data_IF_345940865706
#
_entry.id   IF_345940865706
#
_cell.length_a   1.000
_cell.length_b   1.000
_cell.length_c   1.000
_cell.angle_alpha   90.00
_cell.angle_beta   90.00
_cell.angle_gamma   90.00
#
_symmetry.space_group_name_H-M   'P 1'
#
loop_
_entity.id
_entity.type
_entity.pdbx_description
1 polymer ?
#
# COMPACT_ATOMS: atom_id res chain seq x y z
N UNK A 1 12.57 28.49 -3.36
CA UNK A 1 10.98 27.54 -3.34
C UNK A 1 10.39 27.26 -2.39
N UNK A 2 8.79 27.31 -2.05
CA UNK A 2 7.98 27.24 -1.14
C UNK A 2 8.19 25.77 -0.49
N UNK A 3 8.11 25.95 0.79
CA UNK A 3 8.20 24.89 2.06
C UNK A 3 6.82 24.29 2.04
N UNK A 4 6.58 23.85 0.61
CA UNK A 4 4.95 23.02 0.59
C UNK A 4 5.49 21.68 0.00
N UNK A 5 4.81 20.67 0.62
CA UNK A 5 5.14 19.26 -0.16
C UNK A 5 3.30 18.53 -0.91
N UNK A 6 2.79 18.18 -1.69
CA UNK A 6 2.34 17.81 -2.36
C UNK A 6 2.24 16.17 -1.77
N UNK A 7 0.90 15.47 -1.33
CA UNK A 7 1.57 14.26 -1.22
C UNK A 7 0.36 13.50 -1.85
N UNK A 8 0.89 12.73 -2.77
CA UNK A 8 -0.33 11.92 -3.49
C UNK A 8 -1.03 10.95 -2.86
N UNK A 9 -2.09 10.57 -2.94
CA UNK A 9 -3.20 9.24 -2.64
C UNK A 9 -3.71 8.95 -3.85
N UNK A 10 -3.74 7.30 -3.78
CA UNK A 10 -4.27 6.70 -5.00
C UNK A 10 -5.43 6.13 -4.48
N UNK A 11 -5.38 5.19 -3.59
CA UNK A 11 -6.26 4.64 -2.45
C UNK A 11 -6.39 4.62 -1.12
N UNK A 12 -7.18 5.23 -0.72
CA UNK A 12 -7.00 6.12 0.37
C UNK A 12 -7.29 4.95 1.79
N UNK A 13 -7.86 3.87 1.63
CA UNK A 13 -8.04 2.99 2.74
C UNK A 13 -6.65 2.37 2.87
N UNK A 14 -5.79 2.00 2.03
CA UNK A 14 -4.64 1.95 2.06
C UNK A 14 -3.34 2.60 2.62
N UNK A 15 -3.38 3.60 2.00
CA UNK A 15 -2.25 4.92 2.26
C UNK A 15 -2.67 6.09 2.84
N UNK A 16 -4.03 5.98 3.32
CA UNK A 16 -4.14 7.17 4.33
C UNK A 16 -3.52 7.33 5.04
N UNK A 17 -3.44 6.44 6.18
CA UNK A 17 -2.92 6.10 8.13
C UNK A 17 -1.33 6.21 7.94
N UNK A 18 -0.54 6.14 6.51
CA UNK A 18 0.57 6.22 6.46
C UNK A 18 1.26 7.49 6.02
N UNK A 19 0.75 7.62 4.98
CA UNK A 19 0.37 9.15 4.14
C UNK A 19 0.32 10.70 5.31
N UNK A 20 -0.89 10.30 6.82
CA UNK A 20 -1.04 11.42 7.04
C UNK A 20 0.25 11.20 8.02
N UNK A 21 0.74 10.22 8.35
CA UNK A 21 1.64 9.67 9.73
C UNK A 21 2.76 10.76 8.80
N UNK A 22 3.91 10.76 7.68
CA UNK A 22 4.47 11.28 7.15
C UNK A 22 4.38 12.74 6.68
N UNK A 23 2.96 12.87 6.99
CA UNK A 23 2.50 14.51 6.70
C UNK A 23 2.52 15.54 7.96
N UNK A 24 2.26 14.77 9.18
CA UNK A 24 2.63 15.10 10.29
C UNK A 24 4.29 15.39 10.58
N UNK A 25 5.00 14.56 10.77
CA UNK A 25 6.51 14.77 10.49
C UNK A 25 6.82 15.70 9.52
N UNK A 26 6.31 15.96 8.44
CA UNK A 26 6.95 16.91 7.93
C UNK A 26 5.91 18.19 8.57
N UNK A 27 5.39 18.29 8.76
CA UNK A 27 4.64 19.35 9.51
C UNK A 27 5.40 19.98 10.89
N UNK A 28 5.92 19.19 11.51
CA UNK A 28 6.69 19.12 12.51
C UNK A 28 8.17 19.47 12.01
N UNK A 29 8.49 19.52 10.79
CA UNK A 29 10.03 20.10 10.13
C UNK A 29 9.48 21.62 9.33
N UNK A 30 8.59 22.01 9.85
CA UNK A 30 8.02 23.19 9.38
C UNK A 30 7.28 23.46 8.17
N UNK A 31 7.42 22.37 7.31
CA UNK A 31 6.19 22.29 5.65
C UNK A 31 4.95 22.21 5.83
N UNK A 32 4.28 23.22 5.02
CA UNK A 32 3.25 23.10 4.51
C UNK A 32 2.76 21.81 3.80
N UNK A 33 1.88 20.87 4.27
CA UNK A 33 1.63 19.97 3.44
C UNK A 33 -0.01 19.85 2.83
N UNK A 34 -0.10 19.91 1.61
CA UNK A 34 -1.66 19.49 0.78
C UNK A 34 -0.96 18.26 0.67
N UNK A 35 -2.28 17.20 1.29
CA UNK A 35 -2.57 15.61 0.82
C UNK A 35 -3.95 15.51 0.06
N UNK A 36 -3.51 14.51 -1.07
CA UNK A 36 -5.40 14.23 -1.84
C UNK A 36 -4.75 13.70 -2.96
N UNK A 37 -5.73 13.27 -3.50
CA UNK A 37 -6.13 12.51 -5.24
C UNK A 37 -5.15 13.10 -5.98
N UNK A 38 -4.01 12.00 -6.38
CA UNK A 38 -2.69 12.22 -7.22
C UNK A 38 -3.41 13.18 -8.72
N UNK A 39 -4.71 12.53 -8.80
CA UNK A 39 -4.81 13.10 -10.37
C UNK A 39 -5.52 14.57 -9.62
N UNK A 40 -5.93 14.87 -8.60
CA UNK A 40 -6.52 16.00 -8.32
C UNK A 40 -5.53 17.36 -8.12
N UNK A 41 -4.38 16.77 -7.70
CA UNK A 41 -2.91 17.67 -7.21
C UNK A 41 -2.55 17.62 -8.83
N UNK A 42 -1.97 16.32 -9.60
CA UNK A 42 -1.50 16.82 -10.52
C UNK A 42 -2.02 17.58 -12.19
N UNK A 43 -3.39 17.49 -12.40
CA UNK A 43 -3.71 18.51 -13.02
C UNK A 43 -4.25 19.59 -12.55
N UNK A 44 -3.88 20.02 -11.35
CA UNK A 44 -3.91 21.82 -11.02
C UNK A 44 -2.29 22.08 -10.38
N UNK A 45 -0.96 21.47 -11.16
CA UNK A 45 -0.09 21.85 -11.22
C UNK A 45 0.45 23.12 -11.91
N UNK A 46 -0.27 24.01 -12.38
CA UNK A 46 -0.19 25.55 -13.21
C UNK A 46 -0.83 25.90 -12.17
N UNK A 47 -1.48 25.57 -11.28
CA UNK A 47 -1.73 26.72 -10.10
C UNK A 47 -1.54 26.81 -8.76
N UNK A 48 -0.56 25.92 -8.61
CA UNK A 48 -0.38 25.56 -7.51
C UNK A 48 0.93 25.93 -7.07
N UNK A 49 1.20 26.62 -6.05
CA UNK A 49 2.67 27.27 -5.55
C UNK A 49 3.71 26.18 -5.43
N UNK A 50 4.96 26.68 -6.16
CA UNK A 50 5.80 25.70 -6.72
C UNK A 50 6.07 25.29 -5.30
N UNK A 51 6.38 23.97 -5.03
CA UNK A 51 6.75 23.22 -4.43
C UNK A 51 7.37 21.99 -4.32
N UNK A 52 7.60 20.42 -3.62
CA UNK A 52 7.54 19.43 -3.99
C UNK A 52 6.43 18.29 -4.15
N UNK A 53 6.10 17.73 -5.04
CA UNK A 53 5.45 16.79 -5.26
C UNK A 53 5.92 15.40 -5.11
N UNK A 54 5.19 14.92 -3.79
CA UNK A 54 6.26 13.39 -3.27
C UNK A 54 5.18 12.07 -4.41
N UNK A 55 6.15 11.67 -4.78
CA UNK A 55 5.43 10.87 -5.86
C UNK A 55 5.50 9.38 -5.15
N UNK A 56 4.06 8.14 -5.70
CA UNK A 56 4.56 7.31 -4.78
C UNK A 56 4.86 5.86 -5.86
N UNK A 57 5.86 6.37 -6.98
CA UNK A 57 6.35 5.32 -7.69
C UNK A 57 6.91 5.69 -8.93
N UNK A 58 7.92 5.02 -9.56
CA UNK A 58 8.48 5.48 -11.09
C UNK A 58 8.05 4.70 -12.07
N UNK A 59 7.34 4.27 -12.06
CA UNK A 59 6.69 3.21 -13.38
C UNK A 59 6.62 4.47 -14.41
N UNK A 60 6.25 4.25 -15.39
CA UNK A 60 6.08 5.04 -16.57
C UNK A 60 5.09 6.62 -16.43
N UNK A 61 3.72 5.77 -15.77
CA UNK A 61 2.66 6.78 -15.51
C UNK A 61 3.02 7.60 -14.87
N UNK A 62 3.80 7.12 -14.06
CA UNK A 62 4.61 8.25 -12.64
C UNK A 62 5.89 8.90 -13.27
N UNK A 63 6.27 8.92 -13.87
CA UNK A 63 7.58 9.36 -14.72
C UNK A 63 6.95 10.18 -15.30
N UNK A 64 5.85 10.00 -16.70
CA UNK A 64 5.26 10.95 -17.48
C UNK A 64 4.59 11.94 -16.74
N UNK A 65 3.95 11.38 -15.20
CA UNK A 65 3.78 13.21 -14.75
C UNK A 65 4.73 13.63 -13.67
N UNK A 66 5.88 12.63 -13.52
CA UNK A 66 6.82 13.93 -12.77
C UNK A 66 7.16 14.82 -14.33
N UNK A 67 7.45 14.57 -15.70
CA UNK A 67 7.92 15.26 -16.52
C UNK A 67 7.19 16.64 -16.60
N UNK A 68 5.82 16.85 -16.53
CA UNK A 68 4.53 17.92 -16.40
C UNK A 68 4.77 18.39 -15.43
N UNK A 69 4.68 17.95 -13.95
CA UNK A 69 5.21 18.49 -13.22
C UNK A 69 6.24 19.45 -12.81
N UNK A 70 7.23 18.95 -13.43
CA UNK A 70 8.60 19.67 -13.12
C UNK A 70 8.54 20.74 -13.72
N UNK A 71 7.63 20.53 -15.34
CA UNK A 71 7.77 22.25 -16.31
C UNK A 71 7.12 23.47 -15.37
N UNK A 72 6.57 23.22 -14.35
CA UNK A 72 5.90 24.53 -13.36
C UNK A 72 6.81 24.64 -12.29
N UNK A 73 7.86 24.15 -12.60
CA UNK A 73 9.12 24.49 -11.38
C UNK A 73 9.31 23.36 -10.12
N UNK A 74 8.14 22.92 -10.05
CA UNK A 74 8.22 21.69 -8.71
C UNK A 74 9.07 21.00 -9.02
N UNK A 75 9.60 20.29 -7.46
CA UNK A 75 10.69 19.71 -7.52
C UNK A 75 10.00 18.09 -7.05
N UNK A 76 10.86 16.93 -7.55
CA UNK A 76 9.90 16.01 -6.81
C UNK A 76 10.86 15.13 -6.66
N UNK A 77 10.01 14.31 -5.30
CA UNK A 77 10.82 13.39 -4.38
C UNK A 77 9.63 11.96 -4.98
N UNK A 78 10.28 10.76 -4.78
CA UNK A 78 9.16 9.95 -5.16
C UNK A 78 10.07 8.52 -4.33
N UNK A 79 9.08 7.43 -4.10
CA UNK A 79 8.93 6.28 -3.15
C UNK A 79 8.28 5.34 -3.73
N UNK A 80 8.59 4.09 -3.76
CA UNK A 80 7.80 2.80 -4.62
C UNK A 80 7.34 2.63 -3.54
N UNK A 81 5.72 2.42 -3.31
CA UNK A 81 5.24 2.26 -2.32
C UNK A 81 4.55 0.15 -2.42
N UNK A 82 4.45 0.17 -3.68
CA UNK A 82 3.76 -1.48 -4.28
C UNK A 82 4.84 -2.78 -3.76
N UNK A 83 5.73 -2.32 -3.21
CA UNK A 83 6.87 -3.65 -2.71
C UNK A 83 7.26 -4.02 -1.45
N UNK A 84 6.11 -3.39 -0.84
CA UNK A 84 5.98 -4.36 0.59
C UNK A 84 5.98 -6.11 0.58
N UNK A 85 5.65 -6.56 -0.41
CA UNK A 85 5.34 -7.52 0.28
C UNK A 85 6.28 -8.42 -1.33
N UNK A 86 6.52 -7.50 -2.17
CA UNK A 86 7.29 -7.98 -3.94
C UNK A 86 8.79 -8.29 -3.58
N UNK A 87 9.29 -9.16 -4.24
CA UNK A 87 10.22 -9.83 -5.01
C UNK A 87 11.65 -9.53 -3.76
N UNK A 88 12.41 -10.30 -3.31
CA UNK A 88 13.85 -9.78 -2.93
C UNK A 88 15.27 -10.28 -3.62
N UNK A 89 14.75 -10.71 -4.80
CA UNK A 89 15.71 -10.79 -6.06
C UNK A 89 14.65 -10.56 -7.30
N UNK A 90 15.18 -10.44 -8.12
CA UNK A 90 16.54 -9.51 -8.68
C UNK A 90 15.56 -8.66 -10.14
N UNK A 91 16.90 -7.55 -10.92
CA UNK A 91 16.13 -6.85 -11.92
C UNK A 91 15.05 -7.33 -13.00
N UNK A 92 14.94 -8.64 -13.14
CA UNK A 92 13.91 -9.35 -13.98
C UNK A 92 12.66 -9.35 -13.48
N UNK A 93 12.26 -9.18 -12.62
CA UNK A 93 11.21 -8.99 -11.31
C UNK A 93 10.58 -7.48 -11.49
N UNK A 94 11.72 -6.62 -11.36
CA UNK A 94 11.43 -5.11 -11.47
C UNK A 94 11.27 -4.57 -13.18
N UNK A 95 11.74 -5.29 -13.93
CA UNK A 95 11.45 -5.27 -15.37
C UNK A 95 10.08 -5.88 -15.82
N UNK A 96 10.08 -6.75 -15.44
CA UNK A 96 8.62 -7.15 -15.55
C UNK A 96 7.42 -6.89 -15.20
N UNK A 97 7.37 -5.85 -14.08
CA UNK A 97 6.63 -5.35 -13.43
C UNK A 97 6.60 -4.00 -14.11
N UNK A 98 7.71 -3.51 -14.68
CA UNK A 98 8.08 -1.75 -15.41
C UNK A 98 7.59 -1.02 -13.82
N UNK A 99 8.42 -1.45 -12.32
CA UNK A 99 8.07 -0.58 -11.78
C UNK A 99 9.40 0.71 -11.64
N UNK A 100 10.24 0.52 -12.49
CA UNK A 100 11.13 1.75 -12.13
C UNK A 100 11.37 1.79 -13.98
N UNK A 101 10.85 2.93 -14.40
CA UNK A 101 11.53 3.50 -15.64
C UNK A 101 12.54 4.27 -15.76
N UNK A 102 13.07 4.20 -16.67
CA UNK A 102 14.73 4.64 -16.73
C UNK A 102 14.88 6.23 -16.34
N UNK A 103 13.55 6.65 -17.54
CA UNK A 103 13.62 8.01 -17.64
C UNK A 103 13.39 8.60 -16.50
N UNK A 104 12.98 8.17 -15.05
CA UNK A 104 12.63 8.47 -14.35
C UNK A 104 13.35 9.29 -13.75
N UNK A 105 15.20 8.64 -13.90
CA UNK A 105 16.20 9.26 -12.92
C UNK A 105 15.91 10.90 -13.89
N UNK A 106 15.62 11.40 -14.96
CA UNK A 106 15.56 12.96 -15.40
C UNK A 106 14.40 13.82 -14.73
N UNK A 107 13.48 13.58 -14.29
CA UNK A 107 12.82 13.88 -13.65
C UNK A 107 12.54 13.77 -11.60
N UNK A 108 13.19 12.80 -11.28
CA UNK A 108 12.84 11.99 -10.05
C UNK A 108 14.43 12.87 -9.22
N UNK A 109 14.31 14.30 -8.52
CA UNK A 109 15.60 14.48 -7.71
C UNK A 109 16.04 13.76 -6.69
N UNK A 110 14.91 13.01 -5.67
CA UNK A 110 15.54 12.47 -5.02
C UNK A 110 14.82 10.85 -4.70
N UNK A 111 15.01 9.79 -4.37
CA UNK A 111 14.35 8.87 -4.13
C UNK A 111 14.13 8.04 -2.70
N UNK A 112 13.47 7.74 -2.23
CA UNK A 112 13.40 7.22 -1.02
C UNK A 112 13.21 5.58 -1.23
N UNK A 113 14.37 5.40 -0.60
CA UNK A 113 14.32 3.72 -0.90
C UNK A 113 13.89 3.09 0.75
N UNK A 114 12.53 2.11 0.67
CA UNK A 114 12.10 1.58 1.73
C UNK A 114 13.27 0.59 2.17
N UNK A 115 14.54 -0.26 1.23
CA UNK A 115 14.65 -0.84 2.20
C UNK A 115 16.32 -1.15 1.47
N UNK A 116 17.20 -1.78 1.87
CA UNK A 116 18.77 -1.40 1.02
C UNK A 116 18.70 -2.90 -0.05
N UNK A 117 17.46 -3.66 -0.30
CA UNK A 117 17.74 -4.22 -1.67
C UNK A 117 17.61 -3.37 -3.06
N UNK A 118 15.97 -2.84 -2.84
CA UNK A 118 15.50 -1.59 -3.48
C UNK A 118 16.31 -0.53 -4.08
N UNK A 119 17.30 -0.07 -3.25
CA UNK A 119 18.17 0.71 -3.23
C UNK A 119 19.31 0.04 -4.06
N UNK A 120 19.85 -1.21 -3.69
CA UNK A 120 20.42 -1.46 -4.82
C UNK A 120 20.34 -1.69 -6.38
N UNK A 121 19.17 -1.88 -6.15
CA UNK A 121 18.32 -2.27 -7.98
C UNK A 121 18.57 -0.93 -7.79
N UNK A 122 17.86 -0.05 -7.88
CA UNK A 122 17.36 1.19 -8.08
C UNK A 122 18.92 1.98 -8.93
N UNK A 123 19.49 1.82 -8.17
CA UNK A 123 21.10 2.54 -7.67
C UNK A 123 21.75 1.61 -9.46
N UNK A 124 21.09 0.67 -9.46
CA UNK A 124 22.01 -0.41 -10.88
C UNK A 124 21.13 -0.11 -12.33
N UNK A 125 19.77 0.10 -12.29
CA UNK A 125 19.19 1.17 -13.20
C UNK A 125 19.35 2.49 -13.67
N UNK A 126 19.46 3.23 -12.40
CA UNK A 126 19.51 4.99 -12.15
C UNK A 126 20.66 5.00 -11.52
N UNK A 127 22.06 5.08 -12.27
CA UNK A 127 23.14 4.90 -11.08
C UNK A 127 23.18 6.23 -10.86
N UNK A 128 23.15 7.47 -11.19
CA UNK A 128 23.54 9.21 -11.25
C UNK A 128 22.00 9.53 -10.22
N UNK A 129 20.99 8.68 -10.04
CA UNK A 129 19.83 9.25 -9.04
C UNK A 129 19.92 9.35 -7.57
N UNK A 130 19.97 10.49 -6.72
CA UNK A 130 19.99 10.66 -5.71
C UNK A 130 19.24 9.49 -4.86
N UNK A 131 19.59 8.60 -4.46
CA UNK A 131 18.99 7.85 -3.44
C UNK A 131 18.95 7.74 -2.16
N UNK A 132 18.49 7.49 -0.95
CA UNK A 132 18.29 7.57 0.38
C UNK A 132 17.50 6.66 0.92
N UNK A 133 17.85 5.58 2.16
CA UNK A 133 17.34 4.85 2.39
C UNK A 133 16.75 5.07 3.97
N UNK A 134 14.95 5.09 3.74
CA UNK A 134 14.45 5.68 4.77
C UNK A 134 13.47 4.58 5.67
N UNK A 135 13.58 3.55 5.13
CA UNK A 135 12.39 2.54 5.45
C UNK A 135 11.08 2.90 4.43
N UNK A 136 9.50 2.46 4.88
CA UNK A 136 8.12 2.98 4.10
C UNK A 136 7.35 2.95 5.00
N UNK A 137 6.94 4.16 5.14
CA UNK A 137 5.62 4.65 6.62
C UNK A 137 4.90 3.99 6.42
N UNK A 138 4.28 2.70 5.57
CA UNK A 138 3.33 1.40 5.47
C UNK A 138 3.87 0.55 6.80
N UNK A 139 4.89 0.93 7.03
CA UNK A 139 5.36 -0.49 7.78
C UNK A 139 5.14 0.08 9.47
N UNK A 140 5.67 1.45 9.23
CA UNK A 140 5.44 2.32 10.69
C UNK A 140 4.05 1.75 11.28
N UNK A 141 2.79 2.09 10.85
CA UNK A 141 1.59 1.60 11.18
C UNK A 141 1.31 0.31 11.73
N UNK A 142 2.28 -0.78 11.79
CA UNK A 142 2.29 -1.90 11.94
C UNK A 142 3.11 -2.31 12.96
N UNK A 143 3.49 -1.36 13.51
CA UNK A 143 5.03 -1.15 15.07
C UNK A 143 3.97 -1.32 16.13
N UNK A 144 4.25 -2.08 16.76
CA UNK A 144 3.59 -2.14 18.14
C UNK A 144 3.18 -0.95 19.20
N UNK A 145 4.56 0.69 18.57
CA UNK A 145 3.78 1.84 19.32
C UNK A 145 2.31 2.52 18.23
N UNK A 146 2.16 2.17 16.94
CA UNK A 146 0.60 2.40 16.44
C UNK A 146 -0.12 1.36 16.48
N UNK A 147 -0.09 0.01 15.90
CA UNK A 147 -0.36 -0.96 15.95
C UNK A 147 -2.55 -0.84 16.66
N UNK A 148 -2.32 -0.26 17.73
CA UNK A 148 -3.39 0.10 18.46
C UNK A 148 -4.66 0.96 17.86
N UNK A 149 -3.75 1.48 17.29
CA UNK A 149 -5.00 2.97 16.21
C UNK A 149 -5.85 2.21 15.30
N UNK A 150 -5.92 0.52 15.46
CA UNK A 150 -6.87 -0.01 14.82
C UNK A 150 -7.63 -1.04 16.07
N UNK A 151 -7.21 -0.92 16.99
CA UNK A 151 -8.31 -1.66 18.23
C UNK A 151 -9.66 -1.92 18.65
N UNK A 152 -10.18 0.02 17.95
CA UNK A 152 -11.95 0.37 17.77
C UNK A 152 -12.21 -0.82 16.27
N UNK A 153 -11.48 -0.59 15.73
CA UNK A 153 -12.14 -1.65 14.37
C UNK A 153 -12.36 -3.18 14.78
N UNK A 154 -11.02 -3.48 14.90
CA UNK A 154 -10.21 -4.96 15.57
C UNK A 154 -11.73 -5.46 16.38
N UNK A 155 -11.87 -4.88 17.57
CA UNK A 155 -12.71 -5.15 18.06
C UNK A 155 -14.59 -5.54 17.77
N UNK A 156 -14.86 -4.24 16.82
CA UNK A 156 -16.45 -4.19 15.96
C UNK A 156 -16.30 -5.71 15.52
N UNK A 157 -15.25 -6.57 14.80
CA UNK A 157 -15.13 -7.66 13.93
C UNK A 157 -15.27 -8.48 14.91
N UNK A 158 -14.64 -8.51 15.64
CA UNK A 158 -14.22 -9.84 17.21
C UNK A 158 -15.85 -9.38 18.03
N UNK A 159 -16.72 -8.87 18.12
CA UNK A 159 -18.04 -8.46 18.15
C UNK A 159 -19.20 -9.50 17.33
N UNK A 160 -18.72 -9.90 16.26
CA UNK A 160 -19.25 -10.47 15.06
C UNK A 160 -18.99 -11.45 14.70
N UNK A 161 -18.02 -12.15 15.45
CA UNK A 161 -17.13 -13.32 15.30
C UNK A 161 -16.16 -13.92 16.58
N UNK A 162 -17.47 -14.00 17.51
CA UNK A 162 -16.52 -13.50 18.97
C UNK A 162 -15.94 -15.18 19.48
N UNK A 163 -15.88 -16.18 18.44
CA UNK A 163 -15.44 -17.05 18.41
C UNK A 163 -13.71 -17.53 17.97
N UNK A 164 -13.79 -15.90 17.50
CA UNK A 164 -12.19 -15.84 16.68
C UNK A 164 -12.38 -17.05 15.10
N UNK A 165 -11.56 -16.51 14.14
CA UNK A 165 -12.07 -17.28 12.91
C UNK A 165 -10.57 -17.38 11.86
N UNK A 166 -10.52 -18.02 10.98
CA UNK A 166 -9.43 -18.11 10.19
C UNK A 166 -9.43 -17.42 9.02
N UNK A 167 -8.79 -16.25 8.43
CA UNK A 167 -8.50 -15.21 7.93
C UNK A 167 -8.35 -15.72 6.57
N UNK A 168 -9.01 -15.90 5.25
CA UNK A 168 -8.43 -16.21 4.11
C UNK A 168 -8.20 -14.78 2.84
N UNK A 169 -7.02 -14.30 2.61
CA UNK A 169 -6.56 -13.39 1.86
C UNK A 169 -6.56 -13.93 0.34
N UNK A 170 -7.44 -13.47 -0.59
CA UNK A 170 -7.13 -13.77 -1.33
C UNK A 170 -6.26 -12.64 -2.73
N UNK A 171 -5.60 -12.96 -3.66
CA UNK A 171 -5.04 -12.02 -4.24
C UNK A 171 -5.37 -12.89 -6.08
N UNK A 172 -6.30 -12.87 -6.58
CA UNK A 172 -6.70 -13.38 -7.88
C UNK A 172 -7.26 -12.33 -8.55
N UNK A 173 -6.66 -10.89 -8.26
CA UNK A 173 -7.55 -10.19 -8.89
C UNK A 173 -7.32 -10.02 -10.31
N UNK A 174 -6.27 -10.50 -11.29
CA UNK A 174 -6.07 -10.37 -12.74
C UNK A 174 -7.17 -11.66 -13.11
N UNK A 175 -7.37 -12.80 -12.39
CA UNK A 175 -8.36 -13.85 -13.01
C UNK A 175 -9.44 -13.82 -12.63
N UNK A 176 -10.00 -13.22 -11.79
CA UNK A 176 -11.03 -13.01 -10.80
C UNK A 176 -11.61 -11.70 -10.70
N UNK A 177 -11.21 -10.70 -12.20
CA UNK A 177 -11.42 -9.00 -12.01
C UNK A 177 -13.07 -9.02 -11.87
N UNK A 178 -13.10 -7.91 -11.09
CA UNK A 178 -14.04 -6.88 -11.06
C UNK A 178 -14.88 -6.47 -12.57
N UNK A 179 -13.68 -6.23 -12.91
CA UNK A 179 -14.04 -5.36 -14.37
C UNK A 179 -14.40 -6.18 -15.16
N UNK A 180 -15.27 -6.00 -16.41
CA UNK A 180 -15.27 -6.41 -17.56
C UNK A 180 -13.85 -6.20 -18.46
N UNK A 181 -14.25 -7.10 -19.36
CA UNK A 181 -12.73 -6.81 -20.77
C UNK A 181 -12.67 -6.11 -21.62
N UNK A 182 -14.13 -5.47 -21.23
CA UNK A 182 -13.90 -3.53 -22.42
C UNK A 182 -13.60 -2.61 -21.33
N UNK A 183 -14.03 -2.77 -20.12
CA UNK A 183 -13.71 -2.06 -18.75
C UNK A 183 -11.70 -1.73 -18.50
N UNK A 184 -11.34 -2.91 -19.27
CA UNK A 184 -10.09 -2.87 -18.95
C UNK A 184 -9.06 -2.72 -20.36
N UNK A 185 -9.78 -2.69 -21.45
CA UNK A 185 -9.57 -1.80 -23.04
C UNK A 185 -9.55 -0.85 -22.66
N UNK A 186 -10.68 -0.43 -22.17
CA UNK A 186 -11.37 1.37 -22.32
C UNK A 186 -10.37 1.87 -21.35
N UNK A 187 -9.68 1.10 -20.39
CA UNK A 187 -8.57 1.99 -19.35
C UNK A 187 -6.91 1.69 -19.84
N UNK A 188 -6.63 0.92 -21.12
CA UNK A 188 -5.85 0.30 -21.67
C UNK A 188 -5.30 1.33 -22.92
N UNK A 189 -6.67 1.83 -23.04
CA UNK A 189 -6.96 2.74 -24.31
C UNK A 189 -6.28 4.03 -24.07
N UNK A 190 -7.11 4.41 -22.77
CA UNK A 190 -6.75 5.93 -21.95
C UNK A 190 -5.28 5.89 -21.11
N UNK A 191 -4.69 4.94 -20.51
CA UNK A 191 -3.73 5.15 -20.49
C UNK A 191 -2.70 5.01 -20.98
N UNK A 192 -2.32 4.53 -22.28
CA UNK A 192 -1.39 4.14 -23.23
C UNK A 192 -2.04 4.07 -24.88
N UNK A 193 -2.86 5.36 -25.17
CA UNK A 193 -3.27 5.33 -26.33
C UNK A 193 -2.60 4.84 -27.52
N UNK A 194 -1.07 5.67 -27.64
CA UNK A 194 -0.07 5.60 -29.27
C UNK A 194 1.10 4.14 -28.15
N UNK A 195 0.89 3.97 -27.51
CA UNK A 195 2.35 2.75 -27.02
C UNK A 195 1.94 1.51 -27.03
N UNK A 196 1.86 0.80 -28.47
CA UNK A 196 1.65 -0.75 -28.54
C UNK A 196 2.68 -1.75 -27.91
N UNK A 197 4.08 -0.93 -27.46
CA UNK A 197 4.76 -1.89 -26.88
C UNK A 197 4.59 -2.00 -25.23
N UNK A 198 3.70 -0.89 -24.79
CA UNK A 198 3.23 -0.74 -22.94
C UNK A 198 2.15 -1.49 -23.09
N UNK A 199 1.14 -1.56 -24.43
CA UNK A 199 -0.10 -2.73 -24.33
C UNK A 199 0.61 -4.40 -24.37
N UNK A 200 1.64 -4.41 -25.19
CA UNK A 200 2.05 -5.86 -25.65
C UNK A 200 2.57 -6.71 -23.91
N UNK A 201 3.67 -5.84 -23.53
CA UNK A 201 3.72 -5.84 -21.97
C UNK A 201 2.96 -6.21 -21.46
N UNK A 202 1.73 -5.14 -20.99
CA UNK A 202 0.63 -5.85 -20.48
C UNK A 202 0.24 -7.05 -20.53
N UNK A 203 -0.01 -6.71 -21.81
CA UNK A 203 -0.87 -8.45 -22.34
C UNK A 203 -0.04 -9.38 -21.82
N UNK A 204 1.16 -9.82 -22.02
CA UNK A 204 2.29 -10.45 -21.74
C UNK A 204 2.29 -10.84 -20.10
N UNK A 205 2.35 -9.92 -19.35
CA UNK A 205 1.88 -10.07 -18.32
C UNK A 205 1.13 -10.53 -17.60
N UNK A 206 0.11 -9.88 -17.94
CA UNK A 206 -1.37 -10.50 -17.61
C UNK A 206 -1.50 -12.14 -17.90
N UNK A 207 -0.83 -12.72 -19.16
CA UNK A 207 -1.12 -13.68 -19.70
C UNK A 207 -0.48 -15.05 -18.12
N UNK A 208 0.58 -14.70 -17.40
CA UNK A 208 1.36 -14.82 -16.67
C UNK A 208 0.97 -15.01 -15.27
N UNK A 209 0.06 -14.14 -14.99
CA UNK A 209 -0.77 -13.75 -14.08
C UNK A 209 -1.85 -14.99 -13.76
N UNK A 210 -2.46 -14.39 -14.86
CA UNK A 210 -3.62 -15.47 -15.00
C UNK A 210 -3.39 -17.31 -14.96
N UNK A 211 -2.16 -17.51 -15.79
CA UNK A 211 -1.73 -18.92 -15.59
C UNK A 211 -1.38 -19.22 -14.54
N UNK A 212 -0.55 -18.24 -13.25
CA UNK A 212 -0.77 -18.23 -11.64
C UNK A 212 -1.90 -18.43 -10.85
N UNK A 213 -2.41 -17.44 -10.99
CA UNK A 213 -3.74 -17.08 -9.99
C UNK A 213 -4.84 -18.29 -10.15
N UNK A 214 -4.88 -19.18 -11.40
CA UNK A 214 -5.39 -20.87 -11.57
C UNK A 214 -4.78 -21.47 -10.61
N UNK A 215 -3.76 -22.06 -10.39
CA UNK A 215 -3.63 -22.74 -9.39
C UNK A 215 -3.72 -22.47 -8.16
N UNK A 216 -3.62 -21.07 -7.16
CA UNK A 216 -3.58 -20.17 -6.58
C UNK A 216 -5.45 -20.25 -6.48
N UNK A 217 -5.93 -20.30 -6.81
CA UNK A 217 -7.51 -19.93 -6.74
C UNK A 217 -7.69 -21.84 -7.05
N UNK A 218 -7.53 -22.92 -7.73
CA UNK A 218 -7.55 -24.00 -7.29
C UNK A 218 -7.39 -24.09 -5.56
N UNK A 219 -6.09 -24.34 -5.11
CA UNK A 219 -5.72 -24.56 -4.24
C UNK A 219 -6.56 -23.87 -2.41
N UNK A 220 -6.55 -22.24 -3.03
CA UNK A 220 -7.89 -21.57 -2.36
C UNK A 220 -9.29 -22.17 -1.98
N UNK A 221 -9.73 -22.85 -3.65
CA UNK A 221 -11.20 -23.12 -3.81
C UNK A 221 -11.20 -24.73 -3.00
N UNK A 222 -9.94 -25.58 -2.59
CA UNK A 222 -9.79 -26.71 -2.19
C UNK A 222 -9.88 -26.13 -0.87
N UNK A 223 -8.95 -25.73 -0.65
CA UNK A 223 -8.46 -25.57 1.01
C UNK A 223 -10.37 -24.75 1.67
N UNK A 224 -11.10 -24.16 1.48
CA UNK A 224 -12.47 -23.80 1.70
C UNK A 224 -13.13 -24.64 1.73
N UNK A 225 -12.85 -25.87 0.82
CA UNK A 225 -13.74 -27.45 0.54
C UNK A 225 -13.38 -28.03 2.15
N UNK A 226 -12.20 -27.78 2.52
CA UNK A 226 -11.34 -28.96 3.44
C UNK A 226 -11.90 -28.10 4.89
N UNK A 227 -12.19 -27.09 4.91
CA UNK A 227 -12.72 -26.40 6.28
C UNK A 227 -13.92 -26.83 6.57
N UNK A 228 -14.77 -26.54 5.57
CA UNK A 228 -15.90 -26.55 5.82
C UNK A 228 -16.78 -28.25 5.54
N UNK A 229 -15.90 -29.03 5.12
CA UNK A 229 -16.35 -30.49 5.44
C UNK A 229 -15.63 -31.10 6.79
N UNK A 230 -14.36 -30.74 6.83
CA UNK A 230 -13.82 -31.35 7.81
C UNK A 230 -13.86 -30.55 9.53
N UNK A 231 -14.14 -29.11 9.33
CA UNK A 231 -14.27 -28.52 10.74
C UNK A 231 -15.25 -27.76 10.45
N UNK A 232 -16.64 -28.04 10.21
CA UNK A 232 -17.92 -27.53 10.34
C UNK A 232 -18.00 -26.17 11.42
N UNK A 233 -16.90 -26.35 12.74
CA UNK A 233 -16.86 -25.84 13.65
C UNK A 233 -16.27 -24.23 14.13
N UNK A 234 -15.16 -24.40 12.65
CA UNK A 234 -14.34 -23.27 12.55
C UNK A 234 -15.08 -22.50 11.89
N UNK A 235 -15.05 -20.94 12.68
CA UNK A 235 -15.51 -19.68 11.30
C UNK A 235 -14.10 -19.58 10.28
N UNK A 236 -14.35 -19.89 9.17
CA UNK A 236 -13.81 -19.16 7.92
C UNK A 236 -14.22 -17.87 7.29
N UNK A 237 -13.45 -16.90 7.43
CA UNK A 237 -13.78 -15.71 6.66
C UNK A 237 -13.21 -15.18 5.41
N UNK A 238 -13.49 -14.82 4.56
CA UNK A 238 -12.88 -15.13 3.03
C UNK A 238 -12.87 -13.74 2.41
N UNK A 239 -11.51 -13.05 2.39
CA UNK A 239 -11.66 -11.91 2.01
C UNK A 239 -10.84 -11.08 0.51
N UNK A 240 -11.55 -11.42 -0.25
CA UNK A 240 -11.54 -11.06 -1.44
C UNK A 240 -10.82 -9.75 -1.77
N UNK A 241 -9.52 -9.69 -2.49
CA UNK A 241 -9.00 -8.44 -3.02
C UNK A 241 -9.35 -7.66 -3.32
N UNK A 242 -9.41 -5.95 -3.18
CA UNK A 242 -10.43 -4.91 -3.48
C UNK A 242 -10.56 -5.18 -5.17
N UNK A 243 -10.16 -5.64 -6.13
CA UNK A 243 -10.13 -5.87 -7.51
C UNK A 243 -10.64 -6.99 -7.51
N UNK A 244 -11.06 -8.16 -6.90
CA UNK A 244 -12.35 -9.19 -7.33
C UNK A 244 -13.57 -9.47 -7.62
N UNK A 245 -13.71 -10.24 -7.47
CA UNK A 245 -15.01 -10.25 -8.23
C UNK A 245 -15.90 -11.10 -6.57
N UNK A 246 -16.38 -10.73 -5.50
CA UNK A 246 -16.85 -11.21 -4.30
C UNK A 246 -17.64 -12.33 -4.41
N UNK A 247 -18.62 -12.38 -5.79
CA UNK A 247 -19.58 -13.17 -6.61
C UNK A 247 -19.01 -14.52 -6.39
N UNK A 248 -17.94 -14.78 -6.89
CA UNK A 248 -16.41 -16.10 -7.06
C UNK A 248 -16.51 -16.84 -5.59
N UNK A 249 -16.83 -16.20 -4.59
CA UNK A 249 -16.55 -17.07 -3.34
C UNK A 249 -18.09 -17.14 -2.55
N UNK A 250 -19.55 -16.56 -3.03
CA UNK A 250 -20.42 -16.54 -2.26
C UNK A 250 -20.99 -17.82 -2.43
N UNK A 251 -20.42 -18.86 -3.59
CA UNK A 251 -21.09 -20.23 -3.59
C UNK A 251 -21.14 -21.24 -1.88
N UNK A 252 -19.41 -21.20 -1.83
CA UNK A 252 -18.76 -21.14 -0.42
C UNK A 252 -19.72 -21.16 0.33
N UNK A 253 -19.98 -19.84 0.93
CA UNK A 253 -20.93 -19.43 1.99
C UNK A 253 -22.63 -20.26 1.63
N UNK A 254 -22.77 -20.28 0.58
CA UNK A 254 -23.78 -20.89 0.67
C UNK A 254 -23.78 -22.48 0.73
N UNK A 255 -22.88 -22.71 0.49
CA UNK A 255 -22.45 -24.72 0.65
C UNK A 255 -22.03 -24.72 2.11
N UNK A 256 -21.47 -23.96 2.95
CA UNK A 256 -20.58 -24.97 3.87
C UNK A 256 -20.91 -23.16 4.99
N UNK A 257 -21.96 -23.26 6.55
CA UNK A 257 -22.35 -22.85 7.47
C UNK A 257 -21.35 -22.09 8.33
N UNK A 258 -20.24 -22.73 8.58
CA UNK A 258 -18.84 -22.42 8.80
C UNK A 258 -18.08 -20.95 7.63
N UNK A 259 -18.51 -20.58 6.57
CA UNK A 259 -17.78 -19.89 5.89
C UNK A 259 -18.66 -18.69 5.28
N UNK A 260 -18.28 -17.48 5.74
CA UNK A 260 -18.45 -16.13 5.06
C UNK A 260 -17.28 -15.56 4.45
N UNK A 261 -18.10 -14.82 3.40
CA UNK A 261 -17.59 -13.67 2.70
C UNK A 261 -16.99 -12.18 2.88
N UNK A 262 -16.32 -11.62 3.06
CA UNK A 262 -16.01 -10.43 3.77
C UNK A 262 -16.58 -9.05 2.96
N UNK A 263 -17.18 -8.66 3.18
CA UNK A 263 -17.65 -7.17 2.26
C UNK A 263 -16.06 -6.05 2.63
N UNK A 264 -15.56 -5.86 1.56
CA UNK A 264 -14.29 -5.23 1.53
C UNK A 264 -14.32 -3.67 1.29
N UNK A 265 -15.11 -3.13 2.93
CA UNK A 265 -15.25 -1.69 2.67
C UNK A 265 -14.20 -0.85 3.44
N UNK A 266 -13.01 -1.99 4.22
CA UNK A 266 -12.06 -1.50 5.18
C UNK A 266 -10.62 -2.07 4.81
N UNK A 267 -9.80 -1.46 5.28
CA UNK A 267 -8.08 -1.74 5.18
C UNK A 267 -8.32 -3.08 5.94
N UNK A 268 -7.03 -4.23 5.59
CA UNK A 268 -6.85 -5.79 6.00
C UNK A 268 -7.16 -5.99 7.65
N UNK A 269 -5.84 -4.69 8.10
CA UNK A 269 -5.09 -4.68 9.26
C UNK A 269 -6.05 -5.13 10.38
N UNK A 270 -6.93 -4.58 10.58
CA UNK A 270 -8.33 -5.31 11.50
C UNK A 270 -8.39 -6.14 11.53
N UNK A 271 -9.12 -6.74 10.18
CA UNK A 271 -9.24 -7.99 10.12
C UNK A 271 -8.47 -8.89 10.41
N UNK A 272 -7.46 -8.51 10.24
CA UNK A 272 -5.80 -9.73 10.25
C UNK A 272 -5.99 -9.74 11.86
N UNK A 273 -5.73 -8.34 12.20
CA UNK A 273 -5.77 -8.53 14.28
C UNK A 273 -6.82 -9.38 14.87
N UNK A 274 -8.20 -9.53 14.17
CA UNK A 274 -9.17 -9.93 14.73
C UNK A 274 -9.17 -11.27 14.70
N UNK A 275 -8.49 -11.68 13.69
CA UNK A 275 -8.65 -13.72 13.03
C UNK A 275 -7.57 -14.13 14.22
N UNK A 276 -7.54 -15.24 14.16
CA UNK A 276 -6.68 -16.45 14.78
C UNK A 276 -5.48 -16.69 14.33
N UNK A 277 -5.62 -16.93 12.15
CA UNK A 277 -4.42 -16.77 11.60
C UNK A 277 -5.18 -16.25 9.80
N UNK A 278 -4.02 -15.99 9.70
CA UNK A 278 -4.46 -15.84 8.39
C UNK A 278 -3.60 -16.80 7.35
N UNK A 279 -4.26 -16.89 6.58
CA UNK A 279 -3.92 -17.92 5.05
C UNK A 279 -4.07 -16.76 3.47
N UNK A 280 -3.00 -16.63 2.95
CA UNK A 280 -3.05 -16.14 2.05
C UNK A 280 -2.17 -16.79 0.83
N UNK A 281 -1.77 -16.26 -0.46
CA UNK A 281 -1.50 -16.55 -1.81
C UNK A 281 -0.82 -15.94 -2.25
N UNK A 282 0.34 -15.67 -1.54
CA UNK A 282 1.29 -14.56 -1.85
C UNK A 282 0.87 -12.93 -1.80
N UNK A 283 -0.10 -12.40 -1.34
CA UNK A 283 -0.44 -11.03 -0.90
C UNK A 283 0.07 -10.33 -0.27
N UNK A 284 0.43 -8.68 -0.44
CA UNK A 284 0.91 -8.14 0.60
C UNK A 284 1.01 -8.14 1.87
N UNK A 285 -0.61 -9.03 2.82
CA UNK A 285 -1.38 -8.59 3.78
C UNK A 285 -0.61 -9.80 4.52
N UNK A 286 -0.02 -10.97 3.70
CA UNK A 286 0.63 -11.82 4.38
C UNK A 286 2.06 -11.40 4.88
N UNK A 287 2.87 -9.99 4.75
CA UNK A 287 4.28 -9.19 4.89
C UNK A 287 3.62 -8.47 6.17
N UNK A 288 2.49 -7.78 6.05
CA UNK A 288 1.44 -6.86 7.29
C UNK A 288 1.43 -7.94 8.30
N UNK A 289 0.83 -9.01 8.16
CA UNK A 289 0.09 -9.93 9.20
C UNK A 289 1.48 -10.40 10.20
N UNK A 290 3.09 -10.67 9.31
CA UNK A 290 3.97 -11.15 9.82
C UNK A 290 4.40 -9.82 10.66
N UNK A 291 4.37 -8.38 10.37
CA UNK A 291 5.11 -7.40 10.83
C UNK A 291 4.14 -7.22 11.88
N UNK A 292 3.10 -7.39 12.53
CA UNK A 292 2.39 -7.19 13.63
C UNK A 292 2.23 -8.70 14.53
N UNK A 293 3.17 -9.80 13.76
CA UNK A 293 3.63 -10.98 14.90
C UNK A 293 2.31 -11.71 14.86
N UNK A 294 1.67 -11.73 13.73
CA UNK A 294 0.36 -12.56 13.60
C UNK A 294 0.36 -13.93 12.58
N UNK A 295 -0.12 -15.21 13.56
CA UNK A 295 0.21 -16.30 12.64
C UNK A 295 -0.50 -15.98 11.41
N UNK A 296 0.65 -16.55 10.49
CA UNK A 296 0.29 -16.55 8.47
C UNK A 296 0.94 -17.83 7.99
N UNK A 297 -0.13 -18.08 6.98
CA UNK A 297 0.26 -18.72 6.86
C UNK A 297 0.76 -18.92 4.78
N UNK A 298 1.42 -19.08 4.36
CA UNK A 298 1.50 -18.93 2.91
C UNK A 298 1.10 -19.89 1.72
N UNK A 299 -0.19 -20.55 1.08
CA UNK A 299 0.01 -21.13 0.07
C UNK A 299 0.55 -20.86 -1.57
N UNK A 300 1.54 -21.18 -1.65
CA UNK A 300 2.68 -21.07 -3.01
C UNK A 300 2.11 -22.79 -4.10
N UNK A 301 1.09 -22.81 -4.96
CA UNK A 301 0.68 -23.85 -5.22
C UNK A 301 1.60 -24.21 -6.68
N UNK A 302 2.47 -23.05 -6.99
CA UNK A 302 3.05 -23.69 -7.95
C UNK A 302 4.30 -22.74 -7.95
N UNK A 303 5.76 -23.49 -8.13
CA UNK A 303 6.83 -22.35 -7.96
C UNK A 303 7.49 -21.93 -9.24
N UNK A 304 7.39 -20.62 -9.52
CA UNK A 304 8.37 -19.99 -10.47
C UNK A 304 9.23 -19.02 -10.07
N UNK A 305 10.31 -18.70 -10.97
CA UNK A 305 11.30 -17.51 -10.52
C UNK A 305 10.75 -15.90 -10.02
N UNK A 306 9.33 -15.91 -10.83
CA UNK A 306 8.68 -14.73 -10.33
C UNK A 306 7.57 -14.82 -8.86
N UNK A 307 7.61 -15.91 -8.43
CA UNK A 307 6.62 -15.93 -7.30
C UNK A 307 7.62 -16.53 -6.00
N UNK A 308 8.50 -17.03 -6.23
CA UNK A 308 9.42 -17.82 -5.36
C UNK A 308 9.78 -16.63 -4.58
N UNK A 309 10.48 -15.39 -5.21
CA UNK A 309 11.14 -14.99 -4.40
C UNK A 309 9.83 -13.22 -3.76
N UNK A 310 8.93 -13.82 -3.75
CA UNK A 310 8.08 -12.93 -3.05
C UNK A 310 8.71 -13.43 -1.44
N UNK A 311 8.50 -11.89 -0.87
CA UNK A 311 9.19 -11.58 0.56
C UNK A 311 8.04 -12.05 1.51
N UNK A 312 6.61 -11.92 0.76
CA UNK A 312 5.53 -12.36 1.33
C UNK A 312 5.62 -13.91 1.83
N UNK A 313 5.75 -14.29 0.43
CA UNK A 313 5.96 -16.35 0.62
C UNK A 313 7.12 -16.76 1.72
N UNK A 314 8.34 -15.95 1.92
CA UNK A 314 9.28 -16.38 2.53
C UNK A 314 9.23 -15.89 4.37
N UNK A 315 8.73 -14.88 4.44
CA UNK A 315 8.19 -14.71 5.53
C UNK A 315 6.79 -15.66 6.58
N UNK A 316 6.09 -16.01 5.99
CA UNK A 316 4.94 -16.81 6.34
C UNK A 316 5.26 -18.19 6.58
N UNK A 317 4.75 -19.21 7.25
CA UNK A 317 4.85 -20.31 7.02
C UNK A 317 4.55 -21.10 5.95
N UNK A 318 4.96 -21.47 5.08
CA UNK A 318 5.10 -22.02 3.35
C UNK A 318 4.33 -23.04 2.77
N UNK A 319 3.55 -23.80 2.85
CA UNK A 319 2.83 -24.90 1.88
C UNK A 319 2.55 -24.73 0.42
N UNK A 320 2.66 -25.71 0.15
CA UNK A 320 2.22 -25.67 -1.39
C UNK A 320 1.02 -26.95 -1.66
N UNK A 321 0.33 -26.79 -0.94
CA UNK A 321 -0.77 -27.74 -0.98
C UNK A 321 -2.36 -26.98 -0.24
N UNK A 322 -3.13 -27.35 -0.39
CA UNK A 322 -4.62 -26.78 0.49
C UNK A 322 -4.45 -27.72 1.83
N UNK A 323 -4.29 -29.16 1.47
CA UNK A 323 -3.94 -30.24 2.62
C UNK A 323 -2.95 -29.81 3.86
N UNK A 324 -1.53 -29.35 3.31
CA UNK A 324 -0.91 -28.92 3.78
C UNK A 324 -1.33 -27.49 4.99
N UNK A 325 -1.68 -26.44 4.09
CA UNK A 325 -2.35 -25.23 4.42
C UNK A 325 -3.36 -25.98 5.59
N UNK A 326 -4.14 -26.78 5.86
CA UNK A 326 -4.96 -27.56 6.45
C UNK A 326 -4.90 -27.71 7.80
N UNK A 327 -3.57 -28.81 7.24
CA UNK A 327 -2.77 -29.62 8.48
C UNK A 327 -2.50 -28.42 9.85
N UNK A 328 -1.34 -27.57 9.05
CA UNK A 328 -0.85 -26.88 9.38
C UNK A 328 -1.77 -26.01 10.34
N UNK A 329 -2.57 -25.46 9.97
CA UNK A 329 -4.23 -24.82 10.48
C UNK A 329 -4.58 -25.63 12.21
N UNK A 330 -4.84 -26.81 11.89
CA UNK A 330 -5.05 -28.03 12.80
C UNK A 330 -3.91 -28.12 13.64
N UNK A 331 -2.87 -28.26 12.97
CA UNK A 331 -1.17 -28.46 14.62
C UNK A 331 -1.14 -27.08 15.51
N UNK A 332 -1.69 -25.48 14.77
CA UNK A 332 -1.72 -24.17 15.28
C UNK A 332 -3.05 -24.62 16.27
N UNK A 333 -3.71 -25.11 16.09
CA UNK A 333 -5.23 -25.06 17.26
C UNK A 333 -4.75 -26.01 18.60
N UNK A 334 -3.94 -27.68 17.84
CA UNK A 334 -3.86 -27.98 18.64
C UNK A 334 -2.49 -27.69 19.57
N UNK A 335 -1.88 -26.51 19.22
CA UNK A 335 -0.91 -26.34 19.83
C UNK A 335 0.54 -26.79 19.41
N UNK A 336 0.64 -27.16 18.51
CA UNK A 336 2.15 -28.71 18.17
C UNK A 336 2.72 -27.52 17.75
N UNK A 337 2.22 -26.52 16.85
CA UNK A 337 3.06 -25.58 16.17
C UNK A 337 2.83 -24.01 16.79
N UNK A 338 3.87 -23.54 17.42
CA UNK A 338 4.09 -22.40 18.42
C UNK A 338 4.68 -21.25 17.27
N UNK A 339 4.98 -21.41 16.23
CA UNK A 339 4.91 -19.75 14.87
C UNK A 339 5.34 -20.04 13.75
N UNK A 340 3.97 -19.41 13.64
CA UNK A 340 3.60 -19.32 11.79
C UNK A 340 4.40 -18.25 11.49
N UNK A 341 5.32 -17.85 10.62
CA UNK A 341 5.91 -16.71 10.46
C UNK A 341 6.94 -16.35 11.00
N UNK A 342 8.25 -15.27 10.15
CA UNK A 342 9.44 -15.47 10.64
C UNK A 342 9.50 -13.43 10.36
N UNK A 343 9.31 -13.15 11.81
CA UNK A 343 9.87 -11.36 11.98
C UNK A 343 11.04 -11.26 11.63
N UNK A 344 11.76 -12.04 12.59
CA UNK A 344 13.25 -12.04 12.31
C UNK A 344 13.88 -11.81 11.03
N UNK A 345 13.51 -12.75 10.05
CA UNK A 345 13.50 -12.71 8.51
C UNK A 345 12.63 -11.34 8.06
N UNK A 346 11.94 -10.77 8.61
CA UNK A 346 11.23 -9.72 7.59
C UNK A 346 12.09 -8.74 8.09
N UNK A 347 12.70 -8.78 9.75
CA UNK A 347 13.18 -7.39 9.92
C UNK A 347 14.85 -7.01 8.73
N UNK A 348 15.24 -8.27 8.40
CA UNK A 348 16.38 -8.13 7.45
C UNK A 348 16.02 -6.87 5.81
N UNK A 349 14.98 -6.76 5.88
CA UNK A 349 14.00 -6.16 4.25
C UNK A 349 13.60 -4.78 5.18
N UNK A 350 13.07 -4.67 6.19
CA UNK A 350 12.16 -3.61 6.47
C UNK A 350 13.23 -2.97 7.46
N UNK A 351 13.94 -1.96 6.90
CA UNK A 351 14.71 -1.58 8.05
C UNK A 351 14.35 -0.35 9.57
N UNK A 352 13.10 -0.13 9.12
CA UNK A 352 12.49 0.75 9.95
C UNK A 352 11.28 0.42 10.92
N UNK A 353 11.92 -1.52 11.42
CA UNK A 353 11.24 -1.74 12.50
C UNK A 353 11.50 -1.26 13.81
N UNK A 354 12.66 -0.54 14.21
CA UNK A 354 12.94 -0.36 15.41
C UNK A 354 13.72 1.02 15.21
N UNK A 355 13.75 1.72 15.97
CA UNK A 355 14.05 3.54 16.39
C UNK A 355 13.50 4.46 15.64
N UNK A 356 13.91 5.28 14.90
CA UNK A 356 12.98 6.23 14.28
C UNK A 356 12.23 5.90 13.08
N UNK A 357 10.75 6.57 12.83
CA UNK A 357 10.08 5.86 12.16
C UNK A 357 10.74 6.11 10.42
N UNK A 358 10.03 5.26 9.59
CA UNK A 358 10.47 5.68 8.30
C UNK A 358 9.81 6.80 7.96
N UNK A 359 8.81 7.51 8.22
CA UNK A 359 7.86 9.01 8.01
C UNK A 359 9.02 9.59 8.54
N UNK A 360 10.03 9.82 9.73
CA UNK A 360 11.06 10.09 10.39
C UNK A 360 11.82 10.59 9.42
N UNK A 361 12.45 9.72 9.09
CA UNK A 361 13.53 9.52 8.30
C UNK A 361 13.66 10.23 7.08
N UNK A 362 12.19 10.09 6.42
CA UNK A 362 11.50 10.68 5.05
C UNK A 362 11.92 12.06 5.39
N UNK A 363 10.79 12.63 6.40
CA UNK A 363 10.85 14.25 6.65
C UNK A 363 12.26 14.75 6.80
N UNK A 364 13.24 13.96 7.47
CA UNK A 364 14.30 14.32 7.93
C UNK A 364 15.63 14.34 6.27
N UNK A 365 15.26 13.74 5.62
CA UNK A 365 15.73 13.50 3.95
C UNK A 365 14.50 14.83 3.18
N UNK A 366 13.68 14.67 3.10
CA UNK A 366 13.28 15.70 2.31
C UNK A 366 13.52 17.49 3.05
N UNK A 367 13.52 17.28 4.33
CA UNK A 367 14.04 18.91 4.45
C UNK A 367 15.72 19.87 4.00
N UNK A 368 16.26 18.33 4.72
CA UNK A 368 17.76 18.45 3.65
C UNK A 368 17.79 18.58 2.34
N UNK A 369 17.16 18.08 1.33
CA UNK A 369 17.08 17.89 0.19
C UNK A 369 16.44 19.39 0.04
N UNK A 370 15.11 19.80 0.44
CA UNK A 370 15.16 21.17 0.34
C UNK A 370 15.80 22.28 0.92
N UNK A 371 16.67 22.06 1.63
CA UNK A 371 17.53 22.98 1.99
C UNK A 371 18.53 23.28 1.11
N UNK A 372 18.78 22.29 0.68
CA UNK A 372 20.42 21.95 -0.36
C UNK A 372 19.37 22.58 -1.56
N UNK A 373 18.35 22.99 -2.30
CA UNK A 373 17.87 23.79 -3.13
C UNK A 373 17.48 25.11 -3.40
N UNK A 374 17.98 25.67 -2.04
CA UNK A 374 18.03 26.57 -1.25
C UNK A 374 16.49 27.46 -1.06
N UNK A 375 15.98 26.53 -0.01
CA UNK A 375 14.86 26.52 -0.03
C UNK A 375 14.54 27.28 1.47
N UNK A 376 13.16 28.06 2.04
CA UNK A 376 13.27 28.37 3.09
C UNK A 376 12.09 28.48 3.83
N UNK A 377 11.77 28.26 5.18
CA UNK A 377 10.69 28.07 6.24
C UNK A 377 10.20 29.34 6.54
N UNK A 378 10.54 30.82 6.27
CA UNK A 378 9.74 32.12 6.59
C UNK A 378 9.34 32.37 5.39
N UNK A 379 8.38 33.15 5.87
CA UNK A 379 7.55 34.35 5.06
C UNK A 379 6.31 33.56 3.57
N UNK A 380 6.31 32.25 4.11
CA UNK A 380 5.21 31.47 3.32
C UNK A 380 3.81 31.59 3.54
N UNK A 381 2.86 32.28 2.24
CA UNK A 381 1.24 32.15 2.65
C UNK A 381 1.27 31.43 1.49
N UNK A 382 -0.35 30.73 1.62
CA UNK A 382 -0.60 29.77 0.45
C UNK A 382 -1.70 30.40 -0.53
N UNK A 383 -0.70 30.32 -1.61
CA UNK A 383 -1.85 31.26 -2.56
C UNK A 383 -2.08 30.46 -3.56
N UNK A 384 -3.11 30.50 -4.28
CA UNK A 384 -3.02 29.93 -5.54
C UNK A 384 -3.12 30.50 -7.05
N UNK A 385 -2.54 30.61 -8.04
CA UNK A 385 -2.28 31.25 -9.10
C UNK A 385 -3.54 30.81 -10.18
N UNK A 386 -4.41 30.48 -9.79
CA UNK A 386 -5.72 30.16 -10.41
C UNK A 386 -6.96 29.58 -9.91
N UNK A 387 -8.11 29.58 -10.44
CA UNK A 387 -8.82 28.44 -9.63
C UNK A 387 -8.78 26.69 -9.28
N UNK A 388 -9.22 26.36 -8.19
CA UNK A 388 -8.59 24.54 -8.43
C UNK A 388 -9.50 24.07 -9.36
N UNK A 389 -9.31 23.47 -10.00
CA UNK A 389 -9.78 22.77 -11.23
C UNK A 389 -10.46 21.08 -10.39
N UNK A 390 -12.12 21.14 -10.48
CA UNK A 390 -12.31 19.82 -9.63
C UNK A 390 -11.92 19.02 -10.77
N UNK A 391 -11.53 17.55 -10.59
CA UNK A 391 -11.36 16.62 -11.05
C UNK A 391 -12.66 15.63 -11.19
N UNK A 392 -13.14 15.06 -11.93
CA UNK A 392 -14.36 14.57 -12.29
C UNK A 392 -13.75 12.93 -11.97
N UNK A 393 -14.11 12.36 -10.71
CA UNK A 393 -14.01 10.44 -10.63
C UNK A 393 -14.38 9.91 -11.35
N UNK A 394 -13.91 9.06 -11.78
CA UNK A 394 -15.24 7.43 -12.50
C UNK A 394 -15.50 6.91 -11.03
N UNK A 395 -16.44 6.05 -11.11
CA UNK A 395 -17.12 5.47 -10.12
C UNK A 395 -16.37 4.51 -9.64
N UNK A 396 -15.31 4.20 -10.73
CA UNK A 396 -14.12 3.10 -10.10
C UNK A 396 -12.71 3.96 -9.21
N UNK A 397 -12.70 5.05 -9.52
CA UNK A 397 -11.65 6.16 -8.93
C UNK A 397 -12.50 6.55 -7.60
N UNK A 398 -14.43 7.21 -7.48
CA UNK A 398 -15.15 6.90 -6.63
C UNK A 398 -14.84 6.58 -5.33
N UNK A 399 -15.28 5.18 -5.65
CA UNK A 399 -14.95 3.91 -4.68
C UNK A 399 -13.56 3.87 -3.42
N UNK A 400 -12.61 4.43 -4.61
CA UNK A 400 -11.16 4.38 -3.77
C UNK A 400 -10.58 4.95 -3.02
N UNK A 401 -11.56 6.44 -3.95
CA UNK A 401 -10.55 7.60 -3.27
C UNK A 401 -11.94 8.49 -2.57
N UNK A 402 -12.74 8.12 -2.23
CA UNK A 402 -13.74 8.95 -1.08
C UNK A 402 -12.71 9.10 0.29
N UNK A 403 -12.43 10.61 0.43
CA UNK A 403 -11.90 10.51 1.79
C UNK A 403 -12.33 11.77 2.07
N UNK A 404 -13.25 11.62 3.18
CA UNK A 404 -14.02 12.86 4.00
C UNK A 404 -12.87 13.60 4.71
N UNK A 405 -13.49 14.83 5.16
CA UNK A 405 -12.49 15.48 6.40
C UNK A 405 -12.68 14.76 7.45
N UNK A 406 -14.36 14.49 8.10
CA UNK A 406 -13.95 13.75 9.41
C UNK A 406 -13.46 12.52 9.28
N UNK A 407 -13.61 11.58 8.35
CA UNK A 407 -12.20 10.63 8.11
C UNK A 407 -10.78 10.79 8.44
N UNK A 408 -10.44 11.72 7.76
CA UNK A 408 -9.03 12.25 7.95
C UNK A 408 -8.92 12.62 9.36
N UNK A 409 -9.80 13.49 9.84
CA UNK A 409 -9.94 13.83 11.24
C UNK A 409 -9.87 12.84 12.58
N UNK A 410 -10.57 11.99 12.16
CA UNK A 410 -10.68 10.53 12.95
C UNK A 410 -9.38 9.50 12.83
N UNK A 411 -8.35 9.78 11.58
CA UNK A 411 -7.35 9.13 11.41
C UNK A 411 -6.22 9.81 12.20
N UNK A 412 -6.52 11.19 11.86
CA UNK A 412 -5.50 12.16 12.82
C UNK A 412 -5.52 12.00 14.51
N UNK A 413 -7.05 11.96 14.98
CA UNK A 413 -7.04 11.97 16.41
C UNK A 413 -6.21 10.20 16.80
N UNK A 414 -6.50 9.40 16.06
CA UNK A 414 -5.89 8.23 16.37
C UNK A 414 -4.31 7.92 16.54
N UNK A 415 -3.54 8.27 15.21
CA UNK A 415 -2.03 8.75 15.50
C UNK A 415 -1.97 9.43 16.82
N UNK A 416 -2.12 10.82 17.45
CA UNK A 416 -2.49 11.38 17.94
C UNK A 416 -2.08 11.16 19.34
N UNK A 417 -3.19 9.87 19.57
CA UNK A 417 -3.15 9.01 20.59
C UNK A 417 -1.81 8.26 21.13
N UNK A 418 -1.83 7.95 20.28
CA UNK A 418 -0.72 7.21 19.93
C UNK A 418 0.55 7.67 20.29
N UNK A 419 0.92 8.62 19.69
CA UNK A 419 2.11 9.69 19.27
C UNK A 419 1.80 11.20 20.19
N UNK A 420 1.71 11.67 21.62
CA UNK A 420 1.01 12.34 21.82
C UNK A 420 2.12 13.62 21.70
N UNK A 421 3.49 13.69 21.75
CA UNK A 421 4.35 14.33 21.44
C UNK A 421 4.53 15.12 20.33
N UNK A 422 3.72 14.62 19.01
CA UNK A 422 3.45 15.22 17.61
C UNK A 422 2.77 16.65 17.94
N UNK A 423 3.22 17.55 17.10
CA UNK A 423 2.95 18.65 17.03
C UNK A 423 1.50 19.14 17.18
N UNK A 424 0.77 19.77 17.50
CA UNK A 424 -0.61 19.86 16.74
C UNK A 424 -0.23 20.78 15.45
N UNK A 425 -1.67 20.64 14.43
CA UNK A 425 -1.26 21.27 13.19
C UNK A 425 -2.87 21.54 12.96
N UNK A 426 -3.09 22.70 11.77
CA UNK A 426 -4.00 23.07 11.02
C UNK A 426 -4.27 22.22 9.88
N UNK A 427 -5.97 22.07 9.84
CA UNK A 427 -6.31 20.73 8.84
C UNK A 427 -7.73 21.92 7.93
N UNK A 428 -7.27 21.90 6.69
CA UNK A 428 -8.25 22.81 5.99
C UNK A 428 -8.53 21.70 4.94
N UNK A 429 -9.76 21.60 4.46
CA UNK A 429 -10.27 20.67 3.15
C UNK A 429 -10.39 21.82 2.09
N UNK A 430 -9.46 21.92 1.02
CA UNK A 430 -9.40 22.95 -0.28
C UNK A 430 -10.68 22.73 -1.06
N UNK A 431 -10.73 21.75 -1.43
CA UNK A 431 -11.92 21.14 -2.22
C UNK A 431 -12.26 19.24 -2.05
N UNK A 432 -12.97 18.59 -2.46
CA UNK A 432 -13.50 17.27 -2.11
C UNK A 432 -12.27 16.68 -2.40
N UNK A 433 -11.74 15.82 -1.66
CA UNK A 433 -10.28 14.93 -1.46
C UNK A 433 -8.77 15.49 -1.48
N UNK A 434 -8.72 16.75 -1.12
CA UNK A 434 -7.34 17.46 -1.32
C UNK A 434 -7.49 18.34 0.17
N UNK A 435 -6.66 18.27 0.69
CA UNK A 435 -6.79 18.56 2.14
C UNK A 435 -5.46 19.32 2.15
N UNK A 436 -5.44 20.89 3.23
CA UNK A 436 -4.09 21.50 3.36
C UNK A 436 -3.91 21.05 4.97
N UNK A 437 -2.55 20.98 4.99
CA UNK A 437 -1.92 20.81 6.75
C UNK A 437 -0.86 21.55 6.35
N UNK A 438 -0.96 22.38 7.55
CA UNK A 438 -0.11 23.28 8.56
C UNK A 438 0.57 23.55 9.94
N UNK A 439 1.33 24.08 10.78
CA UNK A 439 2.03 23.96 11.89
C UNK A 439 0.68 25.27 11.98
N UNK A 440 0.35 24.88 13.51
CA UNK A 440 -0.75 25.46 14.51
C UNK A 440 -0.10 27.16 14.97
N UNK A 441 0.98 27.42 14.83
CA UNK A 441 1.83 28.44 15.06
C UNK A 441 3.19 27.90 15.40
N UNK A 442 4.25 28.59 14.91
CA UNK A 442 5.57 28.48 15.11
C UNK A 442 5.92 29.15 16.64
N UNK A 443 5.65 28.68 17.02
CA UNK A 443 6.44 29.29 19.08
C UNK A 443 7.67 29.56 18.61
N UNK A 444 8.42 30.69 18.25
CA UNK A 444 9.63 31.26 18.08
C UNK A 444 10.43 31.52 19.25
#
# INVERSE_FOLDING_TARGET
MNPIIYILIEIAERELDSKLLTALYLVKKGFHVIIGYQWALSENKDCLPTGIFFFKGMNKVHTDNMARVRQFGHAIVAMEEELLGFCMDPPKYYEFRDIFHTDASDHCQLFLASHSFEMKVVKQIMPDLNIRLTGNPRTDCLRSELVSMYDSARERISEKMPSGYILIDTNLGTLNSRLSSKDISDIQKKVAPTDQELVKRYNRRKNVYVKWQKYDMKSTFELIGLFGQRSPGQPVLIRPHPRENPNTYMRFSRKYANVEVANNQDSARPWILASDILIHTGCTTGTEAVAMNHPTISIQAKDSDLVRFRTTNQVSYLTHTAEEAYRAVQDFYAGKVVKLGNLSKLKEFWPAQEGKFAAERIADEVQHFYLGLGGSFTGFELTFSGPFKQVKLTDFHMRKMLVELSMVEKKLRQIYQQLPAMPKMKLYEICKNVFYMRPSQVGL
#
